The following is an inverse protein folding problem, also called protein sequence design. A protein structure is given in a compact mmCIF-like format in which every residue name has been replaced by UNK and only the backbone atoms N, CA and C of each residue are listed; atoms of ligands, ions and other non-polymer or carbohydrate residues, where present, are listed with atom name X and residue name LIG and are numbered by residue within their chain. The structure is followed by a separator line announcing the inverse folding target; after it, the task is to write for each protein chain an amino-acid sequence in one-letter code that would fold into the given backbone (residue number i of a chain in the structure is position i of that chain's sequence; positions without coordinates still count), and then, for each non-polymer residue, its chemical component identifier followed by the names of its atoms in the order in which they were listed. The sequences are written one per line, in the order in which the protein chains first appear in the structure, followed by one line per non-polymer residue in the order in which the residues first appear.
data_IF_708197332439
#
_entry.id   IF_708197332439
#
_cell.length_a   1.000
_cell.length_b   1.000
_cell.length_c   1.000
_cell.angle_alpha   90.00
_cell.angle_beta   90.00
_cell.angle_gamma   90.00
#
_symmetry.space_group_name_H-M   'P 1'
#
loop_
_entity.id
_entity.type
_entity.pdbx_description
1 polymer ?
#
# COMPACT_ATOMS: atom_id res chain seq x y z
N UNK A 1 -5.08 9.47 8.21
CA UNK A 1 -3.81 8.13 8.52
C UNK A 1 -2.78 9.83 7.65
N UNK A 2 -3.10 9.71 6.75
CA UNK A 2 -1.77 10.91 5.71
C UNK A 2 -1.82 12.39 6.07
N UNK A 3 -2.95 13.09 7.09
CA UNK A 3 -2.31 14.23 7.89
C UNK A 3 -1.75 13.94 9.07
N UNK A 4 -1.48 12.81 9.86
CA UNK A 4 -0.88 12.36 10.84
C UNK A 4 0.84 12.32 10.74
N UNK A 5 0.95 11.66 9.08
CA UNK A 5 2.35 11.80 8.63
C UNK A 5 3.21 12.45 8.85
N UNK A 6 4.40 13.14 9.31
CA UNK A 6 5.14 14.04 9.51
C UNK A 6 5.73 13.97 8.01
N UNK A 7 6.13 14.88 7.36
CA UNK A 7 7.02 15.31 6.17
C UNK A 7 8.11 14.26 5.78
N UNK A 8 8.62 13.65 5.16
CA UNK A 8 8.98 12.43 4.94
C UNK A 8 8.49 11.40 5.74
N UNK A 9 7.50 11.32 6.19
CA UNK A 9 7.11 9.67 6.84
C UNK A 9 6.84 8.50 5.87
N UNK A 10 6.74 7.99 6.49
CA UNK A 10 6.94 6.57 5.60
C UNK A 10 5.34 5.66 6.20
N UNK A 11 4.26 5.12 5.03
CA UNK A 11 3.59 4.27 4.92
C UNK A 11 4.05 2.97 4.68
N UNK A 12 4.01 1.60 5.17
CA UNK A 12 4.24 0.56 4.69
C UNK A 12 3.06 -0.26 5.00
N UNK A 13 2.65 -0.60 3.57
CA UNK A 13 1.92 -2.13 2.82
C UNK A 13 2.17 -2.94 2.58
N UNK A 14 1.66 -4.23 3.12
CA UNK A 14 1.96 -5.61 3.28
C UNK A 14 1.02 -6.70 2.97
N UNK A 15 0.56 -7.03 2.32
CA UNK A 15 -0.48 -8.32 2.37
C UNK A 15 -0.04 -9.36 2.07
N UNK A 16 -0.52 -10.38 1.83
CA UNK A 16 -0.35 -12.18 1.77
C UNK A 16 -1.35 -11.77 0.63
N UNK A 17 -1.43 -12.29 -0.60
CA UNK A 17 -1.97 -13.03 -1.92
C UNK A 17 -2.91 -13.45 -1.93
N UNK A 18 -2.70 -15.00 -1.33
CA UNK A 18 -3.72 -15.45 -0.92
C UNK A 18 -5.38 -15.30 -0.62
N UNK A 19 -6.31 -15.59 -1.97
CA UNK A 19 -7.60 -14.92 -1.30
C UNK A 19 -8.34 -15.79 -0.41
N UNK A 20 -8.62 -15.17 0.48
CA UNK A 20 -9.37 -15.48 1.39
C UNK A 20 -11.11 -15.12 1.53
N UNK A 21 -11.77 -16.04 1.47
CA UNK A 21 -13.62 -16.12 0.91
C UNK A 21 -13.83 -14.78 2.20
N UNK A 22 -14.00 -14.79 3.32
CA UNK A 22 -14.36 -13.88 4.39
C UNK A 22 -13.24 -12.87 4.04
N UNK A 23 -12.67 -12.10 3.24
CA UNK A 23 -12.61 -10.78 2.99
C UNK A 23 -12.72 -9.93 2.15
N UNK A 24 -13.14 -8.51 2.13
CA UNK A 24 -13.84 -8.29 0.86
C UNK A 24 -13.53 -7.91 0.03
N UNK A 25 -11.69 -7.76 0.20
CA UNK A 25 -10.92 -7.26 -1.24
C UNK A 25 -9.54 -8.33 -0.81
N UNK A 26 -8.89 -8.47 -1.93
CA UNK A 26 -7.73 -9.09 -2.05
C UNK A 26 -6.68 -8.80 -1.42
N UNK A 27 -5.32 -8.66 -1.66
CA UNK A 27 -3.86 -7.79 -1.22
C UNK A 27 -3.60 -7.21 -2.30
N UNK A 28 -3.87 -7.20 -3.43
CA UNK A 28 -3.88 -6.52 -4.81
C UNK A 28 -4.68 -5.70 -4.77
N UNK A 29 -5.77 -5.54 -4.76
CA UNK A 29 -7.18 -4.47 -4.32
C UNK A 29 -6.88 -3.84 -3.70
N UNK A 30 -6.43 -3.82 -2.34
CA UNK A 30 -6.03 -2.96 -1.01
C UNK A 30 -4.78 -2.15 -1.64
N UNK A 31 -3.85 -2.92 -2.00
CA UNK A 31 -2.51 -1.53 -2.74
C UNK A 31 -2.98 -0.96 -3.79
N UNK A 32 -3.99 -1.23 -4.49
CA UNK A 32 -4.40 -0.53 -6.13
C UNK A 32 -5.34 0.69 -5.84
N UNK A 33 -5.82 0.13 -4.57
CA UNK A 33 -7.09 1.65 -3.70
C UNK A 33 -5.75 2.36 -3.12
N UNK A 34 -4.65 1.82 -2.14
CA UNK A 34 -4.26 2.65 -1.56
C UNK A 34 -3.49 3.82 -3.04
N UNK A 35 -2.53 3.48 -3.91
CA UNK A 35 -2.52 4.02 -4.94
C UNK A 35 -3.02 5.11 -5.54
N UNK A 36 -4.34 4.54 -5.98
CA UNK A 36 -5.23 5.75 -6.66
C UNK A 36 -5.74 6.50 -5.42
N UNK A 37 -5.59 6.40 -3.94
CA UNK A 37 -5.61 7.75 -3.38
C UNK A 37 -4.60 8.76 -2.90
N UNK A 38 -3.79 7.80 -3.29
CA UNK A 38 -2.39 8.73 -2.43
C UNK A 38 -1.36 9.21 -3.53
N UNK A 39 -1.34 8.68 -4.80
CA UNK A 39 -0.60 8.92 -5.95
C UNK A 39 -0.47 10.33 -6.41
N UNK A 40 -1.22 11.12 -5.67
CA UNK A 40 -1.11 12.86 -6.04
C UNK A 40 -0.56 13.46 -4.75
N UNK A 41 -0.34 12.58 -3.69
CA UNK A 41 0.15 13.30 -2.42
C UNK A 41 1.28 12.83 -1.64
N UNK A 42 1.51 11.59 -2.14
CA UNK A 42 2.89 9.96 -1.64
C UNK A 42 3.74 10.18 -3.11
N UNK A 43 5.12 9.78 -2.59
CA UNK A 43 5.71 9.52 -3.44
C UNK A 43 6.09 7.86 -3.62
N UNK A 44 5.72 6.89 -4.20
CA UNK A 44 6.52 5.78 -4.48
C UNK A 44 7.69 5.32 -3.66
N UNK A 45 8.24 4.72 -3.15
CA UNK A 45 9.60 4.64 -2.52
C UNK A 45 10.38 3.11 -3.29
N UNK A 46 9.24 2.37 -2.77
CA UNK A 46 9.81 0.89 -3.15
C UNK A 46 8.83 0.21 -2.95
N UNK A 47 8.44 -0.94 -4.29
CA UNK A 47 7.46 -1.60 -4.50
C UNK A 47 7.76 -3.20 -4.76
N UNK A 48 7.26 -3.89 -4.33
CA UNK A 48 7.65 -5.88 -4.42
C UNK A 48 6.34 -6.54 -4.55
N UNK A 49 6.01 -7.13 -5.41
CA UNK A 49 4.94 -8.32 -5.42
C UNK A 49 5.30 -9.66 -5.83
N UNK A 50 5.54 -10.45 -4.95
CA UNK A 50 6.19 -12.04 -4.80
C UNK A 50 4.70 -12.86 -4.99
N UNK A 51 4.94 -14.03 -5.32
CA UNK A 51 3.94 -15.05 -5.52
C UNK A 51 2.91 -14.68 -4.66
N UNK A 52 3.44 -14.88 -3.23
CA UNK A 52 2.45 -14.91 -1.69
C UNK A 52 1.98 -13.46 -1.59
N UNK A 53 2.90 -12.40 -1.72
CA UNK A 53 2.72 -11.36 -1.29
C UNK A 53 2.89 -10.05 -1.70
N UNK A 54 2.88 -9.44 -1.50
CA UNK A 54 2.85 -7.32 -1.70
C UNK A 54 3.40 -6.93 -0.77
N UNK A 55 4.03 -6.11 -1.22
CA UNK A 55 5.01 -4.89 -0.16
C UNK A 55 5.09 -3.73 -1.13
N UNK A 56 4.36 -2.97 -0.51
CA UNK A 56 4.57 -0.76 -0.96
C UNK A 56 4.78 -0.54 0.02
N UNK A 57 6.02 1.29 -0.29
CA UNK A 57 6.39 1.80 0.38
C UNK A 57 6.12 2.89 -0.36
N UNK A 58 5.39 3.94 0.43
CA UNK A 58 5.01 5.03 0.56
C UNK A 58 5.67 6.40 0.82
N UNK A 59 6.40 7.23 0.65
CA UNK A 59 6.70 8.54 1.76
C UNK A 59 6.24 10.00 1.76
N UNK A 60 5.19 10.55 2.53
CA UNK A 60 5.04 11.77 2.41
C UNK A 60 5.65 12.86 1.95
N UNK A 61 5.45 13.63 0.61
CA UNK A 61 6.09 14.39 0.21
C UNK A 61 6.23 15.82 1.12
#
# INVERSE_FOLDING_TARGET
MYERLVSGGHIVLVHWLPEVPDYPQTGDEVHDRFEQLMRDKMKSVFSNRAENYRIDVWARS
#
